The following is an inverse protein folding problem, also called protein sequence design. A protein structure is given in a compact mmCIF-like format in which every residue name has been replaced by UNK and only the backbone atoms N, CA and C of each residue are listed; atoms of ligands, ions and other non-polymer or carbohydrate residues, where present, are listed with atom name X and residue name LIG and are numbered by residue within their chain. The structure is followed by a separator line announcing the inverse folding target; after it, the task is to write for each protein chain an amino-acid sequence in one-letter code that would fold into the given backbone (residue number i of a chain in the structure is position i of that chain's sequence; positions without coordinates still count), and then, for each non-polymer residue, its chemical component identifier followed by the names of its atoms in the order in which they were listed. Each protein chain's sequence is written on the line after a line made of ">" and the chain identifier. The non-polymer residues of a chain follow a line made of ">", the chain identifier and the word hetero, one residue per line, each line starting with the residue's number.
data_IF_419280082690
#
_entry.id   IF_419280082690
#
_cell.length_a   1.000
_cell.length_b   1.000
_cell.length_c   1.000
_cell.angle_alpha   90.00
_cell.angle_beta   90.00
_cell.angle_gamma   90.00
#
_symmetry.space_group_name_H-M   'P 1'
#
loop_
_entity.id
_entity.type
_entity.pdbx_description
1 polymer ?
#
# COMPACT_ATOMS: atom_id res chain seq x y z
N UNK A 1 21.65 -43.12 -21.90
CA UNK A 1 23.18 -43.24 -20.49
C UNK A 1 23.50 -41.58 -20.56
N UNK A 2 24.13 -41.25 -19.31
CA UNK A 2 24.27 -40.16 -18.90
C UNK A 2 25.43 -39.68 -19.23
N UNK A 3 24.95 -37.94 -19.77
CA UNK A 3 26.14 -37.50 -19.63
C UNK A 3 25.92 -36.10 -18.74
N UNK A 4 27.56 -36.07 -17.99
CA UNK A 4 27.10 -34.52 -16.59
C UNK A 4 27.58 -33.69 -17.32
N UNK A 5 27.27 -32.47 -16.85
CA UNK A 5 27.97 -31.22 -16.93
C UNK A 5 28.21 -30.55 -15.43
N UNK A 6 29.53 -30.78 -15.62
CA UNK A 6 30.02 -30.14 -14.26
C UNK A 6 30.60 -28.38 -14.55
N UNK A 7 30.14 -27.21 -13.74
CA UNK A 7 30.16 -25.67 -14.02
C UNK A 7 31.49 -25.28 -13.59
N UNK A 8 32.21 -25.34 -14.04
CA UNK A 8 33.06 -24.78 -13.62
C UNK A 8 32.97 -23.30 -13.60
N UNK A 9 33.52 -22.36 -12.19
CA UNK A 9 33.45 -21.14 -12.66
C UNK A 9 35.26 -20.56 -12.06
N UNK A 10 35.58 -20.41 -13.30
CA UNK A 10 37.20 -19.08 -13.09
C UNK A 10 36.81 -18.00 -12.39
N UNK A 11 37.75 -17.97 -11.02
CA UNK A 11 38.25 -16.99 -10.73
C UNK A 11 39.22 -15.64 -11.04
N UNK A 12 38.85 -15.09 -11.51
CA UNK A 12 39.54 -13.81 -12.03
C UNK A 12 39.70 -12.65 -11.69
N UNK A 13 40.57 -12.14 -11.21
CA UNK A 13 40.63 -11.01 -9.98
C UNK A 13 40.16 -9.51 -10.76
N UNK A 14 39.73 -8.67 -10.18
CA UNK A 14 39.40 -7.64 -10.18
C UNK A 14 39.72 -7.13 -8.96
N UNK A 15 40.70 -6.60 -8.07
CA UNK A 15 40.82 -5.92 -6.70
C UNK A 15 39.62 -4.52 -6.85
N UNK A 16 38.88 -4.49 -6.23
CA UNK A 16 37.98 -3.21 -5.44
C UNK A 16 37.77 -3.38 -3.98
N UNK A 17 38.16 -2.45 -2.92
CA UNK A 17 37.93 -2.85 -1.27
C UNK A 17 36.93 -2.66 -1.15
N UNK A 18 36.69 -3.71 -0.14
CA UNK A 18 35.29 -3.80 1.06
C UNK A 18 35.26 -2.68 1.57
N UNK A 19 33.88 -1.65 1.57
CA UNK A 19 33.76 -0.94 3.06
C UNK A 19 32.14 -0.82 2.54
N UNK A 20 31.47 -1.80 2.72
CA UNK A 20 29.79 -1.67 2.93
C UNK A 20 29.82 -1.95 4.63
N UNK A 21 30.06 -0.70 5.16
CA UNK A 21 29.45 -0.75 6.62
C UNK A 21 28.04 -0.69 6.95
N UNK A 22 27.89 -1.39 7.78
CA UNK A 22 26.93 -2.06 8.32
C UNK A 22 26.51 -1.32 9.56
N UNK A 23 26.48 -0.06 9.32
CA UNK A 23 26.13 0.87 10.68
C UNK A 23 24.76 0.98 10.94
N UNK A 24 24.37 1.18 12.02
CA UNK A 24 22.84 1.64 12.49
C UNK A 24 21.27 1.07 12.14
N UNK A 25 21.37 -0.18 12.88
CA UNK A 25 19.77 -0.23 13.83
C UNK A 25 20.27 -0.58 15.35
N UNK A 26 20.23 0.63 15.42
CA UNK A 26 20.17 0.94 17.33
C UNK A 26 19.31 0.87 18.06
N UNK A 27 18.39 -0.21 17.94
CA UNK A 27 16.97 -0.22 18.83
C UNK A 27 17.13 -0.75 20.16
N UNK A 28 17.10 0.16 21.20
CA UNK A 28 17.49 0.07 22.66
C UNK A 28 16.55 -0.28 23.45
N UNK A 29 16.33 -1.53 23.61
CA UNK A 29 15.64 -2.14 24.77
C UNK A 29 16.16 -3.19 25.14
N UNK A 30 16.28 -3.30 26.93
CA UNK A 30 16.95 -4.45 27.56
C UNK A 30 16.33 -6.00 27.92
N UNK A 31 16.79 -6.72 27.31
CA UNK A 31 17.35 -8.08 28.03
C UNK A 31 18.36 -9.43 27.67
N UNK A 32 19.88 -8.14 28.22
CA UNK A 32 20.85 -9.48 27.54
C UNK A 32 21.30 -10.77 28.21
N UNK A 33 20.28 -11.53 28.82
CA UNK A 33 19.94 -12.49 29.42
C UNK A 33 19.22 -13.67 28.58
N UNK A 34 19.16 -14.03 27.33
CA UNK A 34 18.78 -15.04 26.48
C UNK A 34 20.22 -14.98 25.39
N UNK A 35 21.30 -14.15 25.29
CA UNK A 35 22.47 -14.65 24.27
C UNK A 35 23.22 -15.62 24.83
N UNK A 36 22.81 -16.24 26.20
CA UNK A 36 23.88 -16.66 27.01
C UNK A 36 23.58 -18.78 26.72
N UNK A 37 23.51 -19.07 25.35
CA UNK A 37 23.84 -20.25 25.02
C UNK A 37 24.94 -20.77 24.58
N UNK A 38 25.61 -21.39 25.54
CA UNK A 38 27.43 -21.49 25.21
C UNK A 38 27.10 -22.44 23.75
N UNK A 39 28.11 -21.38 22.97
CA UNK A 39 28.15 -22.09 21.60
C UNK A 39 28.04 -23.37 21.14
N UNK A 40 28.45 -24.74 22.36
CA UNK A 40 28.83 -25.37 21.90
C UNK A 40 27.64 -26.55 22.27
N UNK A 41 26.26 -26.34 22.38
CA UNK A 41 25.51 -26.83 22.84
C UNK A 41 25.08 -27.66 21.21
N UNK A 42 25.27 -29.14 21.37
CA UNK A 42 24.69 -29.24 19.84
C UNK A 42 23.05 -29.96 20.39
N UNK A 43 22.79 -29.28 19.23
CA UNK A 43 20.97 -29.67 19.00
C UNK A 43 20.79 -31.08 17.85
N UNK A 44 20.16 -31.55 17.83
CA UNK A 44 19.60 -32.81 17.03
C UNK A 44 18.51 -32.23 15.99
N UNK A 45 18.70 -32.36 15.28
CA UNK A 45 17.42 -31.68 14.08
C UNK A 45 17.27 -32.86 13.49
N UNK A 46 15.88 -33.65 13.30
CA UNK A 46 15.61 -34.64 12.68
C UNK A 46 15.35 -34.18 11.21
N UNK A 47 16.51 -35.06 10.23
CA UNK A 47 16.11 -35.14 8.94
C UNK A 47 15.30 -36.05 8.38
N UNK A 48 14.39 -35.39 7.27
CA UNK A 48 13.23 -36.10 6.53
C UNK A 48 13.78 -36.15 4.79
N UNK A 49 13.06 -37.28 4.50
CA UNK A 49 13.28 -37.63 3.06
C UNK A 49 12.23 -36.78 1.91
N UNK A 50 11.95 -36.51 1.27
CA UNK A 50 10.66 -36.10 0.21
C UNK A 50 9.28 -36.73 0.68
N UNK A 51 9.26 -37.54 0.99
CA UNK A 51 8.34 -38.53 1.48
C UNK A 51 7.74 -38.20 2.65
N UNK A 52 8.58 -37.53 3.67
CA UNK A 52 8.06 -37.20 5.14
C UNK A 52 8.82 -38.01 6.33
N UNK A 53 9.61 -38.86 5.67
CA UNK A 53 10.34 -39.88 6.57
C UNK A 53 11.26 -39.54 7.34
N UNK A 54 11.58 -40.12 8.22
CA UNK A 54 12.84 -39.43 9.37
C UNK A 54 13.73 -40.48 8.61
N UNK A 55 14.78 -39.93 8.18
CA UNK A 55 15.75 -40.51 6.95
C UNK A 55 17.42 -40.83 8.29
N UNK A 56 17.25 -39.35 9.58
CA UNK A 56 18.98 -39.28 10.16
C UNK A 56 18.15 -38.36 11.36
N UNK A 57 19.59 -37.66 11.82
CA UNK A 57 19.11 -36.67 13.06
C UNK A 57 20.57 -35.57 12.57
N UNK A 58 20.60 -34.54 12.40
CA UNK A 58 22.02 -33.28 11.75
C UNK A 58 22.13 -33.22 13.11
N UNK A 59 23.52 -32.97 13.34
CA UNK A 59 23.38 -32.23 14.80
C UNK A 59 24.01 -30.58 14.15
N UNK A 60 23.37 -30.26 15.39
CA UNK A 60 23.57 -28.22 14.54
C UNK A 60 24.32 -27.86 15.93
N UNK A 61 25.18 -27.00 15.66
CA UNK A 61 26.15 -26.14 16.68
C UNK A 61 25.48 -24.39 16.82
N UNK A 62 24.84 -24.01 17.89
CA UNK A 62 24.15 -22.91 17.88
C UNK A 62 22.65 -22.48 17.42
N UNK A 63 22.29 -23.82 17.38
CA UNK A 63 20.83 -23.36 17.37
C UNK A 63 19.69 -23.24 18.40
N UNK A 64 19.58 -22.35 18.51
CA UNK A 64 17.82 -21.47 19.92
C UNK A 64 16.87 -22.60 19.84
N UNK A 65 16.53 -23.19 20.60
CA UNK A 65 15.55 -24.39 20.25
C UNK A 65 14.34 -23.77 21.07
N UNK A 66 14.74 -22.40 21.65
CA UNK A 66 13.46 -21.55 22.59
C UNK A 66 13.14 -20.33 21.06
N UNK A 67 13.73 -20.70 20.03
CA UNK A 67 13.30 -19.24 19.26
C UNK A 67 12.40 -19.70 18.25
N UNK A 68 11.08 -18.82 19.09
CA UNK A 68 10.16 -18.53 18.25
C UNK A 68 9.81 -17.63 17.41
N UNK A 69 9.89 -17.48 15.75
CA UNK A 69 9.53 -16.67 15.26
C UNK A 69 8.78 -15.90 15.62
N UNK A 70 8.93 -14.41 15.71
CA UNK A 70 7.62 -13.38 16.23
C UNK A 70 6.75 -13.77 15.09
N UNK A 71 5.83 -14.02 14.88
CA UNK A 71 4.66 -14.03 13.35
C UNK A 71 4.87 -11.90 13.23
N UNK A 72 5.55 -12.01 12.81
CA UNK A 72 4.78 -10.66 11.71
C UNK A 72 3.71 -10.50 11.13
N UNK A 73 3.32 -10.02 11.63
CA UNK A 73 1.83 -9.77 11.25
C UNK A 73 1.44 -8.54 10.00
N UNK A 74 2.08 -9.39 8.77
CA UNK A 74 1.59 -7.92 8.01
C UNK A 74 0.22 -7.50 7.77
N UNK A 75 0.02 -6.35 7.92
CA UNK A 75 -1.79 -6.19 7.62
C UNK A 75 -1.44 -7.01 5.65
N UNK A 76 -2.45 -7.94 5.55
CA UNK A 76 -2.58 -8.27 4.15
C UNK A 76 -4.10 -7.30 3.71
N UNK A 77 -3.27 -7.22 2.37
CA UNK A 77 -3.86 -6.49 1.75
C UNK A 77 -5.77 -7.45 1.43
N UNK A 78 -6.69 -7.02 1.47
CA UNK A 78 -8.12 -7.63 1.00
C UNK A 78 -8.29 -7.09 -0.11
N UNK A 79 -8.35 -6.28 -0.78
CA UNK A 79 -8.96 -5.72 -2.40
C UNK A 79 -7.66 -5.16 -2.66
N UNK A 80 -7.54 -5.10 -4.58
CA UNK A 80 -6.89 -4.96 -5.41
C UNK A 80 -7.45 -3.96 -6.08
N UNK A 81 -7.17 -2.69 -6.34
CA UNK A 81 -8.17 -1.89 -7.81
C UNK A 81 -7.15 -1.21 -8.37
N UNK A 82 -7.20 -1.08 -10.12
CA UNK A 82 -6.61 -0.93 -10.79
C UNK A 82 -7.20 0.04 -11.14
N UNK A 83 -6.23 1.58 -10.94
CA UNK A 83 -6.79 2.97 -11.40
C UNK A 83 -6.38 3.89 -12.14
N UNK A 84 -6.85 4.20 -13.04
CA UNK A 84 -6.32 5.09 -14.39
C UNK A 84 -6.82 6.79 -13.73
N UNK A 85 -5.73 7.55 -13.95
CA UNK A 85 -6.09 9.05 -13.76
C UNK A 85 -6.13 9.49 -15.12
N UNK A 86 -7.30 9.93 -15.55
CA UNK A 86 -7.17 10.77 -16.82
C UNK A 86 -6.67 12.44 -16.47
N UNK A 87 -6.83 13.06 -15.37
CA UNK A 87 -6.29 14.44 -15.24
C UNK A 87 -4.76 14.83 -14.86
N UNK A 88 -4.19 13.23 -15.03
CA UNK A 88 -2.75 13.31 -14.76
C UNK A 88 -1.76 14.39 -15.81
N UNK A 89 -1.81 15.66 -15.99
CA UNK A 89 -0.79 15.89 -16.71
C UNK A 89 0.16 15.41 -17.94
N UNK A 90 -0.36 15.29 -18.88
CA UNK A 90 0.46 14.24 -19.83
C UNK A 90 1.96 15.28 -20.06
N UNK A 91 2.69 15.95 -18.98
CA UNK A 91 3.97 16.10 -19.62
C UNK A 91 4.85 15.35 -19.69
N UNK A 92 4.81 13.74 -19.99
CA UNK A 92 6.20 13.20 -20.29
C UNK A 92 5.53 11.29 -19.69
N UNK A 93 4.48 11.42 -19.29
CA UNK A 93 4.40 9.71 -18.34
C UNK A 93 3.38 9.29 -19.12
N UNK A 94 3.53 8.30 -19.74
CA UNK A 94 2.40 6.98 -20.40
C UNK A 94 1.04 7.37 -19.63
N UNK A 95 0.35 6.95 -19.78
CA UNK A 95 -1.28 6.57 -19.21
C UNK A 95 -1.05 5.33 -18.68
N UNK A 96 -1.13 5.09 -17.41
CA UNK A 96 -0.87 3.31 -17.57
C UNK A 96 -1.86 3.34 -15.64
N UNK A 97 -2.51 2.29 -15.77
CA UNK A 97 -3.38 1.66 -14.71
C UNK A 97 -2.40 1.51 -13.18
N UNK A 98 -2.82 1.83 -11.96
CA UNK A 98 -2.20 1.76 -10.81
C UNK A 98 -2.48 1.10 -9.96
N UNK A 99 -2.11 0.30 -9.61
CA UNK A 99 -2.80 -0.87 -8.53
C UNK A 99 -2.62 -0.49 -7.54
N UNK A 100 -3.98 0.19 -6.49
CA UNK A 100 -4.32 0.38 -5.21
C UNK A 100 -4.95 -0.70 -4.37
N UNK A 101 -4.12 -1.54 -3.13
CA UNK A 101 -4.17 -2.08 -2.19
C UNK A 101 -5.41 -1.88 -1.52
N UNK A 102 -5.80 -2.01 -0.83
CA UNK A 102 -7.10 -1.98 0.43
C UNK A 102 -6.66 -3.07 1.49
N UNK A 103 -6.71 -2.39 2.85
CA UNK A 103 -6.87 -3.18 4.14
C UNK A 103 -7.94 -3.62 4.63
N UNK A 104 -8.93 -2.58 4.46
CA UNK A 104 -9.75 -3.07 5.05
C UNK A 104 -10.78 -2.42 3.23
N UNK A 105 -11.89 -3.42 2.83
CA UNK A 105 -12.96 -2.88 1.88
C UNK A 105 -13.97 -1.51 2.76
N UNK A 106 -13.27 -0.12 2.53
CA UNK A 106 -13.95 0.96 2.66
C UNK A 106 -13.76 2.04 2.35
N UNK A 107 -14.55 2.69 2.31
CA UNK A 107 -14.41 4.30 0.97
C UNK A 107 -13.32 4.67 1.81
N UNK A 108 -12.68 5.11 3.16
CA UNK A 108 -11.43 5.56 3.79
C UNK A 108 -10.26 4.74 2.95
N UNK A 109 -10.57 3.81 3.11
CA UNK A 109 -8.70 3.41 2.45
C UNK A 109 -8.72 3.42 0.92
N UNK A 110 -9.76 3.36 0.13
CA UNK A 110 -9.77 3.57 -0.90
C UNK A 110 -9.16 5.03 -1.59
N UNK A 111 -9.51 5.70 -0.49
CA UNK A 111 -9.36 7.04 -0.71
C UNK A 111 -7.84 7.47 -0.20
N UNK A 112 -7.42 6.86 0.59
CA UNK A 112 -6.07 6.72 1.11
C UNK A 112 -5.15 6.23 0.20
N UNK A 113 -5.47 5.09 -0.36
CA UNK A 113 -4.75 4.74 -1.43
C UNK A 113 -4.78 5.13 -2.87
N UNK A 114 -5.80 5.66 -3.02
CA UNK A 114 -5.70 6.17 -4.34
C UNK A 114 -4.74 7.80 -4.00
N UNK A 115 -5.15 8.60 -3.11
CA UNK A 115 -4.19 9.73 -2.36
C UNK A 115 -2.84 9.44 -2.71
N UNK A 116 -2.16 8.60 -1.74
CA UNK A 116 -1.42 8.10 -1.73
C UNK A 116 -0.43 8.10 -3.31
N UNK A 117 -1.17 7.30 -4.44
CA UNK A 117 -0.60 7.01 -5.50
C UNK A 117 -0.65 8.58 -6.05
N UNK A 118 -1.52 9.31 -6.51
CA UNK A 118 -1.69 10.84 -6.83
C UNK A 118 -0.70 11.37 -5.82
N UNK A 119 -0.89 11.90 -5.07
CA UNK A 119 -0.72 13.08 -3.97
C UNK A 119 -1.30 13.93 -3.73
N UNK A 120 -2.60 13.47 -3.68
CA UNK A 120 -3.63 14.24 -3.22
C UNK A 120 -3.88 13.89 -1.47
N UNK A 121 -4.35 14.98 -0.51
CA UNK A 121 -4.79 14.78 0.64
C UNK A 121 -6.97 13.86 0.69
N UNK A 122 -6.97 12.54 1.05
CA UNK A 122 -7.81 12.18 1.40
C UNK A 122 -9.07 13.06 1.81
N UNK A 123 -8.47 13.81 3.03
CA UNK A 123 -9.22 14.84 4.08
C UNK A 123 -9.68 15.76 3.47
N UNK A 124 -9.12 16.26 1.84
CA UNK A 124 -10.14 17.66 1.13
C UNK A 124 -11.24 17.09 0.51
N UNK A 125 -11.19 15.83 0.45
CA UNK A 125 -12.22 15.18 -0.61
C UNK A 125 -13.60 15.57 0.28
N UNK A 126 -14.36 15.60 -0.41
CA UNK A 126 -15.87 16.32 -0.28
C UNK A 126 -16.76 15.44 -0.76
N UNK A 127 -16.91 14.57 -1.98
CA UNK A 127 -17.52 13.93 -2.51
C UNK A 127 -16.98 12.79 -3.07
N UNK A 128 -17.37 11.77 -3.23
CA UNK A 128 -16.81 10.67 -3.67
C UNK A 128 -17.83 10.02 -4.70
N UNK A 129 -18.07 9.74 -5.69
CA UNK A 129 -18.69 9.66 -6.79
C UNK A 129 -18.61 8.58 -7.61
N UNK A 130 -19.24 7.54 -8.08
CA UNK A 130 -19.37 6.26 -9.35
C UNK A 130 -20.06 7.05 -10.10
N UNK A 131 -19.42 7.17 -11.11
CA UNK A 131 -20.20 7.33 -12.46
C UNK A 131 -20.35 5.88 -13.20
N UNK A 132 -22.23 5.90 -13.63
CA UNK A 132 -22.50 5.06 -13.88
C UNK A 132 -22.32 4.80 -15.77
N UNK A 133 -22.45 4.07 -16.27
CA UNK A 133 -22.55 3.70 -17.99
C UNK A 133 -23.31 4.68 -18.78
N UNK A 134 -24.70 4.99 -17.98
CA UNK A 134 -25.39 6.03 -18.36
C UNK A 134 -25.47 7.86 -17.96
N UNK A 135 -23.93 7.76 -17.30
CA UNK A 135 -23.90 8.97 -17.24
C UNK A 135 -24.29 9.78 -15.67
N UNK A 136 -25.12 8.53 -14.74
CA UNK A 136 -25.65 8.81 -13.38
C UNK A 136 -24.72 8.89 -12.60
N UNK A 137 -24.38 9.94 -11.48
CA UNK A 137 -23.77 9.94 -10.49
C UNK A 137 -24.24 9.30 -9.08
N UNK A 138 -23.61 8.64 -8.79
CA UNK A 138 -23.80 7.97 -7.27
C UNK A 138 -22.89 8.02 -6.43
N UNK A 139 -23.79 8.40 -5.33
CA UNK A 139 -22.55 8.83 -4.31
C UNK A 139 -22.16 7.43 -3.66
N UNK A 140 -20.76 7.04 -3.41
CA UNK A 140 -19.81 6.04 -2.71
C UNK A 140 -19.86 6.26 -1.46
N UNK A 141 -20.35 4.78 -1.03
CA UNK A 141 -20.11 4.90 0.62
C UNK A 141 -19.44 3.10 0.95
N UNK A 142 -19.09 3.15 1.91
CA UNK A 142 -18.33 1.71 2.22
C UNK A 142 -19.13 0.25 1.57
N UNK A 143 -20.43 0.78 1.96
CA UNK A 143 -21.26 -0.48 0.87
C UNK A 143 -20.71 -1.20 -0.63
N UNK A 144 -20.56 0.63 -1.29
CA UNK A 144 -20.38 -0.07 -2.39
C UNK A 144 -18.94 -0.47 -2.65
N UNK A 145 -18.30 0.26 -1.92
CA UNK A 145 -16.54 -0.90 -2.10
C UNK A 145 -16.55 -2.16 -1.67
N UNK A 146 -17.51 -2.18 -1.03
CA UNK A 146 -17.48 -3.88 -0.04
C UNK A 146 -18.01 -4.39 -1.32
N UNK A 147 -19.09 -3.88 -2.23
CA UNK A 147 -19.50 -4.73 -3.60
C UNK A 147 -19.02 -4.55 -4.65
N UNK A 148 -17.80 -4.07 -4.81
CA UNK A 148 -16.51 -3.56 -6.12
C UNK A 148 -15.99 -5.23 -6.12
N UNK A 149 -15.95 -5.29 -7.35
CA UNK A 149 -15.16 -6.54 -7.79
C UNK A 149 -13.56 -6.67 -7.14
N UNK A 150 -13.20 -7.79 -7.08
CA UNK A 150 -11.71 -7.21 -7.11
C UNK A 150 -11.06 -7.47 -8.24
N UNK A 151 -10.22 -6.60 -8.33
CA UNK A 151 -8.91 -6.68 -9.72
C UNK A 151 -9.64 -6.19 -10.29
N UNK A 152 -10.70 -5.23 -9.82
CA UNK A 152 -11.43 -4.07 -10.96
C UNK A 152 -10.88 -3.07 -11.64
N UNK A 153 -10.83 -2.68 -12.83
CA UNK A 153 -10.36 -1.46 -13.53
C UNK A 153 -11.28 0.29 -13.37
N UNK A 154 -10.74 0.85 -13.36
CA UNK A 154 -11.30 2.14 -12.59
C UNK A 154 -10.95 3.17 -13.83
N UNK A 155 -11.30 4.59 -13.56
CA UNK A 155 -10.65 5.60 -14.26
C UNK A 155 -11.15 6.36 -13.47
N UNK A 156 -10.18 7.64 -12.54
CA UNK A 156 -10.35 8.38 -11.75
C UNK A 156 -9.89 9.87 -12.35
N UNK A 157 -11.18 10.87 -12.17
CA UNK A 157 -11.53 11.88 -12.37
C UNK A 157 -11.27 12.63 -11.28
N UNK A 158 -10.42 13.66 -10.90
CA UNK A 158 -10.35 14.53 -9.88
C UNK A 158 -10.41 16.04 -10.23
N UNK A 159 -12.10 16.48 -9.71
CA UNK A 159 -12.60 17.89 -9.91
C UNK A 159 -12.18 18.91 -8.75
N UNK A 160 -11.37 19.75 -9.11
CA UNK A 160 -11.07 20.76 -7.39
C UNK A 160 -12.59 21.65 -7.82
N UNK A 161 -13.05 21.51 -6.23
CA UNK A 161 -13.94 22.59 -6.21
C UNK A 161 -13.68 23.93 -5.52
N UNK A 162 -13.86 24.84 -6.05
CA UNK A 162 -14.00 26.47 -5.90
C UNK A 162 -14.32 26.68 -4.89
N UNK A 163 -14.59 27.20 -3.49
CA UNK A 163 -15.41 27.62 -2.27
C UNK A 163 -16.27 28.62 -2.81
N UNK A 164 -16.59 29.12 -3.85
CA UNK A 164 -17.56 29.85 -4.61
C UNK A 164 -19.01 29.24 -5.18
N UNK A 165 -18.85 27.79 -5.61
CA UNK A 165 -19.53 26.91 -6.42
C UNK A 165 -20.33 26.01 -5.23
N UNK A 166 -20.06 26.06 -4.29
CA UNK A 166 -21.44 25.22 -3.28
C UNK A 166 -22.81 26.05 -3.31
N UNK A 167 -23.16 27.31 -3.74
CA UNK A 167 -24.20 27.88 -3.61
C UNK A 167 -25.20 28.22 -4.10
N UNK A 168 -25.14 28.00 -6.08
CA UNK A 168 -25.68 28.43 -7.14
C UNK A 168 -26.94 27.40 -6.86
N UNK A 169 -26.76 26.07 -6.60
CA UNK A 169 -27.94 25.40 -6.56
C UNK A 169 -29.01 25.15 -5.94
N UNK A 170 -28.75 25.11 -4.37
CA UNK A 170 -29.35 25.07 -3.52
C UNK A 170 -30.38 26.84 -2.87
N UNK A 171 -29.37 27.97 -3.57
CA UNK A 171 -29.76 28.96 -2.92
C UNK A 171 -30.91 29.63 -3.63
N UNK A 172 -31.10 29.49 -4.72
CA UNK A 172 -31.79 29.73 -6.04
C UNK A 172 -33.44 29.34 -5.52
N UNK A 173 -33.71 29.09 -4.71
CA UNK A 173 -34.85 28.70 -4.23
C UNK A 173 -35.15 29.49 -2.32
N UNK A 174 -34.40 30.06 -2.09
CA UNK A 174 -34.26 30.67 -0.66
C UNK A 174 -33.71 31.94 -0.66
N UNK A 175 -33.92 32.71 -0.31
CA UNK A 175 -33.88 34.26 0.50
C UNK A 175 -33.21 35.11 -0.38
N UNK A 176 -33.83 35.95 -1.29
CA UNK A 176 -33.94 37.32 -1.15
C UNK A 176 -34.33 37.92 -0.16
N UNK A 177 -32.61 38.06 1.19
CA UNK A 177 -32.74 38.92 2.16
C UNK A 177 -31.50 39.28 2.41
N UNK A 178 -30.77 40.36 2.16
CA UNK A 178 -30.10 41.35 2.27
C UNK A 178 -28.41 41.22 2.44
N UNK A 179 -27.74 41.88 2.15
CA UNK A 179 -25.76 41.99 2.18
C UNK A 179 -25.53 42.33 3.55
N UNK A 180 -24.44 41.67 3.97
CA UNK A 180 -23.62 42.32 4.76
C UNK A 180 -21.89 41.57 4.17
N UNK A 181 -20.96 41.51 3.75
CA UNK A 181 -19.31 41.86 3.56
C UNK A 181 -18.95 41.25 4.66
N UNK A 182 -18.02 40.34 4.92
CA UNK A 182 -17.04 40.06 5.85
C UNK A 182 -16.34 39.61 5.49
N UNK A 183 -14.83 40.51 4.37
CA UNK A 183 -14.03 40.03 4.60
C UNK A 183 -12.95 39.12 5.63
N UNK A 184 -13.37 38.00 5.38
CA UNK A 184 -12.85 37.01 6.02
C UNK A 184 -11.54 36.59 5.26
N UNK A 185 -10.28 36.76 5.42
CA UNK A 185 -9.16 35.77 5.23
C UNK A 185 -9.47 34.36 5.27
N UNK A 186 -10.17 33.48 5.02
CA UNK A 186 -10.32 31.86 5.03
C UNK A 186 -9.14 31.35 4.10
N UNK A 187 -8.30 30.42 4.66
CA UNK A 187 -7.39 29.81 3.47
C UNK A 187 -8.47 28.92 3.11
N UNK A 188 -8.73 29.49 1.62
CA UNK A 188 -9.52 28.52 1.18
C UNK A 188 -8.94 27.03 0.73
N UNK A 189 -9.30 25.98 1.68
CA UNK A 189 -9.31 24.94 1.64
C UNK A 189 -9.72 24.14 0.16
N UNK A 190 -8.73 24.37 -0.65
CA UNK A 190 -9.02 23.74 -1.87
C UNK A 190 -9.86 21.93 -1.58
N UNK A 191 -11.07 22.14 -1.97
CA UNK A 191 -11.87 20.89 -1.35
C UNK A 191 -11.95 20.41 -2.95
N UNK A 192 -12.09 18.96 -3.16
CA UNK A 192 -11.88 17.73 -4.29
C UNK A 192 -12.96 16.98 -4.46
N UNK A 193 -13.53 17.06 -4.96
CA UNK A 193 -14.37 15.74 -5.99
C UNK A 193 -14.13 14.74 -6.43
N UNK A 194 -13.90 13.51 -6.51
CA UNK A 194 -13.26 12.57 -7.03
C UNK A 194 -14.72 11.72 -7.39
N UNK A 195 -14.31 11.49 -9.05
CA UNK A 195 -15.10 10.40 -9.86
C UNK A 195 -14.74 9.62 -10.38
N UNK A 196 -15.25 8.36 -9.92
CA UNK A 196 -15.23 6.75 -10.38
C UNK A 196 -15.62 6.49 -11.13
N UNK A 197 -15.03 5.82 -12.74
CA UNK A 197 -15.99 5.43 -14.06
C UNK A 197 -15.91 4.21 -14.11
N UNK A 198 -16.58 2.78 -13.85
CA UNK A 198 -16.43 1.82 -13.78
C UNK A 198 -17.67 0.79 -13.85
#
# INVERSE_FOLDING_TARGET
>A
SSTSLSSQAAVHGLSIPVTAQWDEFADTSANSQHLAIPPDQFTKIPKMDDAGRLTGWIEALGVDDAYHPQQKHLVKSVACFYVLNRDATPVSKKLYYRAVYLTQRSLSDLLAGIGSKWGFDPSTVRRSLHVLTNGLEVEMDDEAVREMRDGQDMVLEVKKLSASTSTKREWEWEMALDEEEVEGNSVEREMCEIRLLF
#
